data_IF_763258973198
#
_entry.id   IF_763258973198
#
_cell.length_a   1.000
_cell.length_b   1.000
_cell.length_c   1.000
_cell.angle_alpha   90.00
_cell.angle_beta   90.00
_cell.angle_gamma   90.00
#
_symmetry.space_group_name_H-M   'P 1'
#
loop_
_entity.id
_entity.type
_entity.pdbx_description
1 polymer ?
#
# COMPACT_ATOMS: atom_id res chain seq x y z
N UNK A 1 -1.52 22.52 -4.46
CA UNK A 1 -3.12 23.21 -3.82
C UNK A 1 -3.68 22.15 -3.47
N UNK A 2 -4.13 21.21 -3.43
CA UNK A 2 -5.31 19.90 -2.64
C UNK A 2 -4.74 20.41 -1.48
N UNK A 3 -3.03 20.37 -0.65
CA UNK A 3 -2.64 19.99 -0.08
C UNK A 3 -2.59 21.63 1.10
N UNK A 4 -2.60 22.42 0.54
CA UNK A 4 -2.68 23.94 1.08
C UNK A 4 -4.03 24.29 1.47
N UNK A 5 -4.55 24.04 0.45
CA UNK A 5 -6.52 23.63 1.18
C UNK A 5 -6.44 23.01 2.20
N UNK A 6 -5.93 22.09 2.28
CA UNK A 6 -6.54 20.85 3.00
C UNK A 6 -5.61 21.55 4.55
N UNK A 7 -4.46 21.81 4.71
CA UNK A 7 -3.89 22.75 5.47
C UNK A 7 -4.74 23.80 6.35
N UNK A 8 -5.13 24.72 5.37
CA UNK A 8 -5.75 25.47 5.74
C UNK A 8 -6.75 25.14 6.54
N UNK A 9 -7.73 24.37 6.46
CA UNK A 9 -8.85 23.38 7.22
C UNK A 9 -8.34 22.94 8.58
N UNK A 10 -7.11 22.78 8.69
CA UNK A 10 -6.18 22.33 9.90
C UNK A 10 -5.86 20.37 9.47
N UNK A 11 -6.29 20.18 8.36
CA UNK A 11 -5.53 18.62 8.26
C UNK A 11 -3.87 18.80 7.06
N UNK A 12 -3.32 17.95 8.25
CA UNK A 12 -1.70 17.73 8.13
C UNK A 12 -1.01 16.21 7.57
N UNK A 13 -1.87 15.65 7.32
CA UNK A 13 -1.98 14.35 6.54
C UNK A 13 -2.72 13.72 5.52
N UNK A 14 -2.67 13.66 3.93
CA UNK A 14 -3.01 13.09 3.41
C UNK A 14 -2.73 11.64 2.92
N UNK A 15 -4.00 11.25 2.65
CA UNK A 15 -3.72 9.76 2.28
C UNK A 15 -3.87 9.66 0.94
N UNK A 16 -3.14 9.79 0.64
CA UNK A 16 -1.90 10.04 -0.78
C UNK A 16 -0.35 9.74 -0.54
N UNK A 17 -0.02 9.71 -1.75
CA UNK A 17 -0.05 9.49 -3.18
C UNK A 17 -0.54 7.70 -2.96
N UNK A 18 -1.36 7.36 -4.74
CA UNK A 18 -1.52 6.36 -4.92
C UNK A 18 -1.14 5.87 -5.41
N UNK A 19 -0.06 5.15 -4.74
CA UNK A 19 1.03 4.15 -5.67
C UNK A 19 0.77 2.66 -6.35
N UNK A 20 -0.74 2.55 -6.45
CA UNK A 20 -1.14 1.15 -6.87
C UNK A 20 -0.90 1.30 -8.55
N UNK A 21 -0.86 0.10 -9.57
CA UNK A 21 -0.23 0.23 -10.93
C UNK A 21 -1.18 -0.06 -11.86
N UNK A 22 -1.94 0.38 -12.70
CA UNK A 22 -3.12 -0.59 -13.47
C UNK A 22 -2.58 -1.40 -14.40
N UNK A 23 -2.43 -2.34 -14.11
CA UNK A 23 -2.05 -3.37 -14.67
C UNK A 23 -3.22 -4.26 -15.22
N UNK A 24 -3.97 -4.17 -14.64
CA UNK A 24 -5.77 -5.05 -15.03
C UNK A 24 -6.71 -4.00 -15.42
N UNK A 25 -7.06 -4.09 -16.29
CA UNK A 25 -8.50 -3.40 -16.69
C UNK A 25 -9.79 -3.44 -16.26
N UNK A 26 -9.73 -4.76 -15.40
CA UNK A 26 -10.97 -4.80 -14.81
C UNK A 26 -11.04 -4.55 -13.40
N UNK A 27 -9.91 -4.65 -12.76
CA UNK A 27 -9.79 -3.90 -11.54
C UNK A 27 -10.78 -2.52 -11.24
N UNK A 28 -11.42 -2.86 -10.18
CA UNK A 28 -12.82 -1.50 -9.83
C UNK A 28 -11.62 -0.55 -9.17
N UNK A 29 -10.86 -1.00 -8.25
CA UNK A 29 -10.60 -0.02 -7.71
C UNK A 29 -9.99 1.08 -7.83
N UNK A 30 -8.55 0.44 -8.30
CA UNK A 30 -7.34 1.89 -8.99
C UNK A 30 -7.66 2.49 -10.11
N UNK A 31 -8.48 2.18 -10.97
CA UNK A 31 -8.73 3.18 -12.31
C UNK A 31 -8.29 3.96 -12.05
N UNK A 32 -9.31 5.12 -12.64
CA UNK A 32 -8.48 6.50 -12.49
C UNK A 32 -7.77 7.09 -11.29
N UNK A 33 -8.27 6.79 -9.99
CA UNK A 33 -7.47 6.49 -8.92
C UNK A 33 -5.39 6.49 -9.27
N UNK A 34 -5.16 5.87 -10.22
CA UNK A 34 -3.35 5.22 -10.12
C UNK A 34 -3.28 6.66 -11.48
N UNK A 35 -2.20 6.70 -11.06
CA UNK A 35 -0.77 7.39 -12.61
C UNK A 35 -0.44 6.81 -13.65
N UNK A 36 -1.57 5.26 -13.97
CA UNK A 36 -1.13 4.52 -15.06
C UNK A 36 -0.48 3.09 -15.03
N UNK A 37 -0.08 2.65 -15.90
CA UNK A 37 0.12 0.86 -15.76
C UNK A 37 1.83 1.06 -16.30
N UNK A 38 2.20 2.10 -15.73
CA UNK A 38 3.82 1.90 -16.04
C UNK A 38 4.60 2.37 -14.28
N UNK A 39 5.38 1.47 -14.10
CA UNK A 39 5.98 1.51 -12.64
C UNK A 39 6.62 2.97 -12.73
N UNK A 40 7.36 2.94 -13.87
CA UNK A 40 8.52 4.12 -13.94
C UNK A 40 7.97 5.15 -13.83
N UNK A 41 7.03 5.63 -14.40
CA UNK A 41 5.52 6.89 -14.05
C UNK A 41 4.97 7.30 -12.93
N UNK A 42 4.51 5.92 -12.20
CA UNK A 42 3.40 5.90 -11.28
C UNK A 42 4.89 6.05 -10.01
N UNK A 43 6.18 5.85 -10.02
CA UNK A 43 7.11 6.04 -9.44
C UNK A 43 7.18 8.01 -8.98
N UNK A 44 7.74 8.25 -10.48
CA UNK A 44 7.77 9.76 -10.53
C UNK A 44 7.05 10.60 -10.01
N UNK A 45 5.42 10.18 -10.88
CA UNK A 45 4.64 10.80 -9.95
C UNK A 45 4.28 10.98 -9.04
N UNK A 46 4.12 9.58 -8.17
CA UNK A 46 4.25 9.76 -6.92
C UNK A 46 5.27 10.72 -5.57
N UNK A 47 6.38 10.29 -6.53
CA UNK A 47 7.34 11.33 -5.35
C UNK A 47 7.16 12.91 -5.87
N UNK A 48 6.72 13.22 -6.89
CA UNK A 48 6.09 14.62 -7.17
C UNK A 48 5.45 15.05 -6.40
N UNK A 49 4.15 14.39 -5.98
CA UNK A 49 2.86 14.16 -5.31
C UNK A 49 3.27 14.51 -3.35
N UNK A 50 4.74 13.75 -3.59
CA UNK A 50 5.07 14.11 -2.30
C UNK A 50 5.65 15.25 -1.87
N UNK A 51 6.80 15.40 -3.03
CA UNK A 51 7.60 16.61 -2.72
C UNK A 51 6.56 18.13 -3.06
N UNK A 52 5.44 18.06 -3.65
CA UNK A 52 4.70 18.98 -3.63
C UNK A 52 3.89 19.61 -2.43
N UNK A 53 2.88 17.83 -1.83
CA UNK A 53 3.20 18.12 -0.43
C UNK A 53 4.05 18.27 0.89
N UNK A 54 5.00 18.39 0.59
CA UNK A 54 6.17 18.84 1.79
C UNK A 54 6.65 20.50 1.99
N UNK A 55 6.21 21.05 0.12
CA UNK A 55 6.15 22.56 0.54
C UNK A 55 5.09 22.85 1.43
N UNK A 56 4.34 22.47 2.02
CA UNK A 56 3.06 22.77 3.43
C UNK A 56 3.81 22.43 4.12
N UNK A 57 4.48 23.35 5.43
CA UNK A 57 4.97 22.65 6.49
C UNK A 57 4.42 22.05 7.40
N UNK A 58 4.63 21.17 7.89
CA UNK A 58 4.65 19.75 8.98
C UNK A 58 2.95 19.09 8.33
N UNK A 59 2.80 18.90 6.78
CA UNK A 59 2.11 18.11 6.31
C UNK A 59 3.03 17.20 5.91
N UNK A 60 2.03 15.72 6.23
CA UNK A 60 2.57 14.38 5.84
C UNK A 60 1.96 13.77 4.62
N UNK A 61 2.22 12.57 4.29
CA UNK A 61 2.16 11.72 3.01
C UNK A 61 1.91 10.57 3.50
N UNK A 62 0.65 9.94 3.26
CA UNK A 62 0.21 8.37 3.52
C UNK A 62 0.16 7.65 1.72
N UNK A 63 1.66 7.31 1.22
CA UNK A 63 1.23 6.40 0.38
C UNK A 63 0.36 4.99 0.30
N UNK A 64 0.08 4.29 -0.85
CA UNK A 64 -1.14 3.57 -0.50
C UNK A 64 -1.30 3.03 -1.76
N UNK A 65 -1.97 1.36 -1.52
CA UNK A 65 -2.00 0.70 -0.41
C UNK A 65 -1.00 -0.17 -0.59
N UNK A 66 -0.37 -0.25 0.40
CA UNK A 66 0.75 -1.61 0.77
C UNK A 66 0.31 -2.97 0.87
N UNK A 67 0.68 -3.80 -0.21
CA UNK A 67 1.94 -3.92 -0.91
C UNK A 67 1.75 -3.41 -2.58
N UNK A 68 0.77 -2.83 -2.93
CA UNK A 68 0.08 -2.93 -3.94
C UNK A 68 -0.94 -3.26 -4.85
N UNK A 69 -1.79 -2.36 -5.18
CA UNK A 69 -3.17 -2.76 -5.91
C UNK A 69 -3.10 -2.59 -7.33
N UNK A 70 -4.14 -3.70 -8.26
CA UNK A 70 -4.15 -3.33 -9.37
C UNK A 70 -4.17 -4.47 -10.74
N UNK A 71 -3.45 -5.54 -9.81
CA UNK A 71 -3.26 -6.67 -10.52
C UNK A 71 -4.33 -7.63 -10.30
N UNK A 72 -5.40 -7.63 -9.73
CA UNK A 72 -6.71 -8.48 -9.42
C UNK A 72 -7.55 -7.60 -9.95
N UNK A 73 -8.60 -8.94 -10.35
CA UNK A 73 -10.08 -7.90 -10.27
C UNK A 73 -11.15 -8.05 -9.30
N UNK A 74 -10.30 -8.41 -8.47
CA UNK A 74 -11.25 -8.10 -7.03
C UNK A 74 -11.48 -7.16 -6.33
N UNK A 75 -12.41 -6.41 -5.57
CA UNK A 75 -12.07 -5.47 -5.20
C UNK A 75 -11.91 -5.50 -3.47
N UNK A 76 -10.70 -5.51 -2.62
CA UNK A 76 -11.05 -5.29 -1.28
C UNK A 76 -12.05 -5.10 -0.72
N UNK A 77 -12.66 -4.13 -1.12
CA UNK A 77 -13.83 -3.85 -0.12
C UNK A 77 -15.23 -5.18 0.28
N UNK A 78 -15.10 -6.00 -0.85
CA UNK A 78 -16.12 -6.87 -0.97
C UNK A 78 -15.42 -8.28 -0.94
N UNK A 79 -14.00 -8.44 -1.49
CA UNK A 79 -13.12 -9.54 -1.15
C UNK A 79 -11.94 -9.64 -0.96
N UNK A 80 -11.44 -10.88 -0.76
CA UNK A 80 -9.48 -10.63 -0.60
C UNK A 80 -9.03 -10.69 -2.05
N UNK A 81 -8.39 -9.42 -2.34
CA UNK A 81 -7.55 -9.10 -2.87
C UNK A 81 -6.29 -9.82 -3.46
N UNK A 82 -5.27 -10.30 -3.92
CA UNK A 82 -3.94 -10.60 -4.01
C UNK A 82 -3.64 -10.53 -5.34
N UNK A 83 -2.09 -9.73 -4.47
CA UNK A 83 -1.37 -9.64 -5.93
C UNK A 83 -0.16 -10.65 -6.03
N UNK A 84 -0.13 -11.34 -7.01
CA UNK A 84 0.38 -12.72 -7.41
C UNK A 84 1.90 -12.59 -8.18
N UNK A 85 2.22 -11.70 -8.33
CA UNK A 85 3.74 -11.53 -8.57
C UNK A 85 4.65 -12.43 -8.02
N UNK A 86 5.63 -12.63 -7.99
CA UNK A 86 6.66 -12.99 -7.48
C UNK A 86 7.88 -11.85 -6.82
N UNK A 87 8.47 -12.38 -6.16
CA UNK A 87 9.44 -11.14 -5.06
C UNK A 87 9.91 -10.22 -6.50
N UNK A 88 10.67 -11.04 -7.17
CA UNK A 88 11.59 -10.11 -7.86
C UNK A 88 10.66 -8.75 -9.26
N UNK A 89 9.82 -9.58 -9.35
CA UNK A 89 8.49 -8.98 -10.23
C UNK A 89 7.91 -7.51 -9.11
N UNK A 90 7.70 -8.21 -7.84
CA UNK A 90 6.88 -7.12 -7.23
C UNK A 90 8.29 -6.10 -6.69
N UNK A 91 9.74 -6.45 -6.51
CA UNK A 91 10.43 -5.43 -6.07
C UNK A 91 11.19 -4.75 -7.55
N UNK A 92 10.87 -5.31 -8.53
CA UNK A 92 10.94 -4.24 -9.87
C UNK A 92 9.76 -3.30 -10.16
N UNK A 93 8.79 -3.59 -9.78
CA UNK A 93 7.41 -2.68 -9.61
C UNK A 93 6.97 -2.17 -8.29
N UNK A 94 5.96 -2.44 -7.25
CA UNK A 94 5.60 -1.94 -6.25
C UNK A 94 6.86 -1.57 -5.12
N UNK A 95 7.51 -2.85 -5.27
CA UNK A 95 9.25 -2.79 -4.20
C UNK A 95 9.44 -1.57 -4.40
N UNK A 96 9.60 -0.63 -6.03
CA UNK A 96 10.86 0.12 -6.24
C UNK A 96 10.10 1.00 -5.71
N UNK A 97 8.86 1.35 -6.36
CA UNK A 97 8.06 2.49 -5.94
C UNK A 97 7.78 2.90 -4.56
N UNK A 98 7.78 1.76 -3.65
CA UNK A 98 7.66 2.29 -2.22
C UNK A 98 9.16 2.51 -1.18
N UNK A 99 10.00 1.87 -2.17
CA UNK A 99 11.45 1.73 -2.10
C UNK A 99 12.08 3.37 -2.08
N UNK A 100 11.26 3.86 -3.41
CA UNK A 100 11.36 5.50 -3.49
C UNK A 100 11.56 6.29 -2.71
N UNK A 101 9.90 5.86 -2.32
CA UNK A 101 9.33 6.84 -1.56
C UNK A 101 10.31 6.95 -0.19
N UNK A 102 10.22 5.81 0.61
CA UNK A 102 10.70 5.69 1.87
C UNK A 102 12.36 6.27 1.95
N UNK A 103 13.40 6.31 0.80
CA UNK A 103 14.05 6.83 0.34
C UNK A 103 14.20 8.45 0.44
N UNK A 104 12.85 8.90 0.23
CA UNK A 104 12.97 10.33 -0.21
C UNK A 104 11.91 10.85 1.09
N UNK A 105 11.91 10.28 2.47
CA UNK A 105 11.05 10.61 3.64
C UNK A 105 9.58 10.35 3.55
N UNK A 106 9.35 9.38 3.32
CA UNK A 106 7.50 9.54 3.07
C UNK A 106 7.68 8.69 4.92
N UNK A 107 6.65 9.73 5.23
CA UNK A 107 6.10 9.82 6.75
C UNK A 107 5.18 8.13 7.18
N UNK A 108 4.38 8.34 6.15
CA UNK A 108 3.05 7.43 6.58
C UNK A 108 2.83 5.83 4.93
N UNK A 109 2.84 4.52 5.28
CA UNK A 109 2.26 3.92 4.54
C UNK A 109 0.95 3.55 4.60
N UNK A 110 -0.66 2.99 4.27
CA UNK A 110 -1.80 2.66 4.27
C UNK A 110 -1.20 1.22 4.03
N UNK A 111 -2.22 0.34 4.62
CA UNK A 111 -1.64 -1.00 4.03
C UNK A 111 -2.92 -1.45 4.18
N UNK A 112 -3.03 -2.11 2.70
CA UNK A 112 -4.42 -2.28 2.37
C UNK A 112 -4.97 -3.78 2.81
N UNK A 113 -5.90 -4.62 2.34
CA UNK A 113 -6.09 -5.61 2.76
C UNK A 113 -6.16 -6.51 1.10
N UNK A 114 -4.68 -6.55 0.92
CA UNK A 114 -3.96 -7.36 -0.06
C UNK A 114 -3.34 -8.08 0.55
N UNK A 115 -3.22 -9.80 -0.23
CA UNK A 115 -2.03 -10.78 0.28
C UNK A 115 -1.17 -10.17 -1.41
N UNK A 116 0.03 -10.80 -0.50
CA UNK A 116 1.35 -10.96 -1.49
C UNK A 116 2.02 -12.03 -0.90
N UNK A 117 1.67 -13.40 -1.40
CA UNK A 117 1.73 -14.57 -0.62
C UNK A 117 3.41 -15.26 -1.38
N UNK A 118 3.69 -14.45 -2.37
CA UNK A 118 4.97 -14.67 -2.67
C UNK A 118 6.06 -14.17 -1.42
N UNK A 119 6.15 -13.08 -1.28
CA UNK A 119 6.64 -12.23 0.11
C UNK A 119 6.50 -12.96 1.49
N UNK A 120 5.32 -12.99 1.89
CA UNK A 120 4.59 -14.03 2.79
C UNK A 120 5.45 -15.62 2.63
N UNK A 121 5.63 -16.45 2.12
CA UNK A 121 6.03 -17.18 1.85
C UNK A 121 7.46 -17.36 1.99
N UNK A 122 8.05 -16.18 1.20
CA UNK A 122 9.70 -15.51 1.43
C UNK A 122 9.85 -15.20 2.74
N UNK A 123 9.82 -14.72 3.75
CA UNK A 123 9.50 -14.67 5.26
C UNK A 123 9.50 -15.43 6.44
N UNK A 124 8.10 -16.60 5.48
CA UNK A 124 7.80 -17.18 6.67
C UNK A 124 8.05 -18.88 5.55
N UNK A 125 8.51 -19.84 4.99
CA UNK A 125 8.79 -20.72 4.25
C UNK A 125 7.74 -21.76 5.28
N UNK A 126 7.09 -21.78 5.72
CA UNK A 126 6.88 -23.39 6.64
C UNK A 126 5.30 -22.76 6.90
N UNK A 127 4.50 -21.69 6.68
CA UNK A 127 3.68 -21.13 6.43
C UNK A 127 2.51 -21.70 5.43
N UNK A 128 1.16 -22.15 5.89
CA UNK A 128 0.16 -22.50 5.11
C UNK A 128 -0.60 -21.92 4.25
N UNK A 129 -0.83 -21.73 3.13
CA UNK A 129 -1.56 -21.28 2.48
C UNK A 129 -2.59 -20.53 3.11
N UNK A 130 -3.66 -21.41 4.03
CA UNK A 130 -5.14 -20.73 5.20
C UNK A 130 -4.16 -19.49 5.61
N UNK A 131 -3.23 -19.50 6.47
CA UNK A 131 -2.28 -18.81 7.60
C UNK A 131 -2.16 -17.43 6.60
N UNK A 132 -1.82 -17.40 5.31
CA UNK A 132 -1.55 -16.29 4.60
C UNK A 132 -2.52 -14.78 4.66
N UNK A 133 -2.43 -13.99 5.46
CA UNK A 133 -3.32 -13.31 5.27
C UNK A 133 -2.94 -11.51 4.51
N UNK A 134 -4.04 -10.76 4.71
CA UNK A 134 -3.72 -9.53 3.84
C UNK A 134 -2.90 -8.82 4.53
N UNK A 135 -2.10 -7.61 3.82
CA UNK A 135 -0.96 -7.14 4.60
C UNK A 135 -1.37 -6.38 5.87
N UNK A 136 -2.23 -6.07 5.78
CA UNK A 136 -2.93 -5.23 7.09
C UNK A 136 -2.81 -6.59 8.05
N UNK A 137 -2.83 -7.67 8.45
CA UNK A 137 -2.98 -8.45 9.44
C UNK A 137 -1.26 -9.08 9.38
N UNK A 138 -0.41 -9.04 8.53
CA UNK A 138 0.60 -9.69 8.12
C UNK A 138 1.53 -9.37 8.93
N UNK A 139 2.35 -9.95 9.88
CA UNK A 139 3.58 -9.50 10.67
C UNK A 139 4.38 -9.81 9.33
N UNK A 140 4.77 -11.03 8.18
CA UNK A 140 5.64 -10.95 7.55
C UNK A 140 5.44 -9.74 6.46
N UNK A 141 4.39 -9.29 5.92
CA UNK A 141 4.53 -7.81 5.17
C UNK A 141 4.68 -6.41 5.93
N UNK A 142 4.55 -6.28 7.18
CA UNK A 142 4.81 -5.08 7.98
C UNK A 142 5.73 -5.18 8.42
N UNK A 143 5.84 -6.64 9.54
CA UNK A 143 7.48 -6.33 10.53
C UNK A 143 8.62 -6.94 9.38
N UNK A 144 8.31 -8.08 8.41
CA UNK A 144 10.12 -8.59 8.20
C UNK A 144 9.98 -7.99 7.12
N UNK A 145 9.14 -7.51 5.81
CA UNK A 145 9.34 -7.33 4.48
C UNK A 145 9.58 -5.31 4.80
N UNK A 146 8.36 -4.68 4.95
CA UNK A 146 7.97 -3.48 5.22
C UNK A 146 8.99 -2.80 6.39
N UNK A 147 9.18 -2.80 7.86
CA UNK A 147 9.93 -2.67 8.24
C UNK A 147 11.54 -3.51 8.35
N UNK A 148 11.56 -4.33 8.20
CA UNK A 148 12.63 -5.00 8.25
C UNK A 148 13.47 -4.70 6.93
N UNK A 149 12.95 -5.46 6.07
CA UNK A 149 13.44 -5.37 4.84
C UNK A 149 13.70 -3.75 3.95
N UNK A 150 13.17 -3.02 3.85
CA UNK A 150 12.88 -2.01 3.38
C UNK A 150 13.51 -0.45 4.16
N UNK A 151 13.53 -0.89 5.25
CA UNK A 151 13.87 -0.07 6.83
C UNK A 151 12.71 1.21 6.89
N UNK A 152 11.39 0.72 6.41
CA UNK A 152 10.78 1.60 6.81
C UNK A 152 10.13 2.08 8.03
N UNK A 153 10.75 3.38 8.61
CA UNK A 153 10.58 3.90 9.92
C UNK A 153 9.35 5.19 10.52
N UNK A 154 8.40 4.92 9.12
CA UNK A 154 7.13 5.83 9.37
C UNK A 154 6.31 5.12 10.26
N UNK A 155 5.35 5.88 10.29
CA UNK A 155 3.53 5.38 10.79
C UNK A 155 2.88 4.58 9.54
N UNK A 156 2.38 3.27 10.18
CA UNK A 156 1.50 2.34 9.24
C UNK A 156 0.03 2.97 9.64
N UNK A 157 -0.53 2.64 8.58
CA UNK A 157 -2.17 3.22 8.69
C UNK A 157 -2.75 1.38 8.38
N UNK A 158 -3.89 1.49 8.87
CA UNK A 158 -4.85 0.48 8.13
C UNK A 158 -5.57 1.20 7.04
N UNK A 159 -6.22 0.50 6.14
CA UNK A 159 -7.23 0.45 5.47
C UNK A 159 -8.39 0.59 6.10
N UNK A 160 -9.63 1.20 5.59
CA UNK A 160 -11.05 0.75 6.33
C UNK A 160 -10.97 -0.38 7.19
N UNK A 161 -11.18 -0.09 8.41
CA UNK A 161 -11.34 -1.77 8.98
C UNK A 161 -12.81 -2.26 8.89
N UNK A 162 -13.77 -1.93 8.59
CA UNK A 162 -14.86 -2.97 7.77
C UNK A 162 -15.10 -2.93 6.57
N UNK A 163 -14.07 -2.91 5.65
CA UNK A 163 -13.94 -3.94 4.51
C UNK A 163 -14.14 -5.27 4.62
N UNK A 164 -15.22 -6.01 3.64
CA UNK A 164 -14.77 -7.43 3.52
C UNK A 164 -13.38 -8.40 3.65
N UNK A 165 -12.32 -7.21 2.53
CA UNK A 165 -11.05 -7.76 2.46
C UNK A 165 -10.77 -8.10 3.70
N UNK A 166 -10.66 -7.27 4.80
CA UNK A 166 -10.20 -7.42 5.96
C UNK A 166 -11.34 -8.77 6.87
N UNK A 167 -12.47 -8.54 7.04
CA UNK A 167 -13.46 -8.71 8.00
C UNK A 167 -13.80 -10.34 7.29
N UNK A 168 -13.33 -10.67 6.43
CA UNK A 168 -13.93 -12.34 5.82
C UNK A 168 -12.26 -13.40 6.68
N UNK A 169 -11.66 -12.53 7.17
CA UNK A 169 -10.26 -13.04 7.35
C UNK A 169 -10.16 -13.57 8.97
N UNK A 170 -10.93 -12.16 10.05
CA UNK A 170 -11.01 -12.39 11.30
C UNK A 170 -11.93 -12.07 11.55
N UNK A 171 -12.78 -12.14 13.11
CA UNK A 171 -13.38 -11.54 13.72
C UNK A 171 -13.33 -10.30 14.24
N UNK A 172 -14.10 -9.52 13.98
CA UNK A 172 -14.01 -7.89 14.72
C UNK A 172 -13.38 -7.86 16.08
N UNK A 173 -13.67 -8.32 16.81
CA UNK A 173 -13.39 -8.73 18.12
C UNK A 173 -11.97 -8.92 18.25
N UNK A 174 -10.97 -9.61 17.22
CA UNK A 174 -10.31 -10.29 17.48
C UNK A 174 -8.91 -9.18 16.60
N UNK A 175 -9.33 -8.73 15.95
CA UNK A 175 -8.47 -7.29 15.10
C UNK A 175 -8.10 -6.16 16.23
N UNK A 176 -8.37 -6.41 17.61
CA UNK A 176 -8.21 -5.21 18.52
C UNK A 176 -7.13 -5.20 19.90
#
# INVERSE_FOLDING_TARGET
>A
MANTEAAAIGCNLSFAPVSDIYYNWHNPVVGLRTYGNDPQRVMEMTQAYMEGAHEVPGFCCAAKHFPGDGLDDRDQHVANSVTTFSCEEWDATFGKIYANLIDNGLEAIMAGHIMLPSYTRAMNPDIKDDDIMPATLSKELLTDLLKGKMGFNGMVLTDASHMVGLTCRMKRSDMI
#
